data_IF_948411624011
#
_entry.id   IF_948411624011
#
_cell.length_a   1.000
_cell.length_b   1.000
_cell.length_c   1.000
_cell.angle_alpha   90.00
_cell.angle_beta   90.00
_cell.angle_gamma   90.00
#
_symmetry.space_group_name_H-M   'P 1'
#
loop_
_entity.id
_entity.type
_entity.pdbx_description
1 polymer ?
#
# COMPACT_ATOMS: atom_id res chain seq x y z
N UNK A 1 4.11 0.97 18.86
CA UNK A 1 3.62 1.72 17.25
C UNK A 1 3.06 3.28 17.46
N UNK A 2 3.96 4.26 17.02
CA UNK A 2 3.73 5.58 16.63
C UNK A 2 2.15 5.73 15.30
N UNK A 3 1.12 5.94 16.54
CA UNK A 3 -0.27 6.65 15.85
C UNK A 3 0.43 8.19 15.02
N UNK A 4 -0.28 7.96 14.08
CA UNK A 4 -0.35 9.16 13.22
C UNK A 4 -1.87 9.92 13.97
N UNK A 5 -1.76 11.63 13.26
CA UNK A 5 -2.17 11.97 13.50
C UNK A 5 -4.28 11.63 13.21
N UNK A 6 -4.01 10.43 12.55
CA UNK A 6 -5.36 9.70 12.22
C UNK A 6 -5.94 8.65 13.14
N UNK A 7 -4.56 8.22 13.76
CA UNK A 7 -4.75 6.57 14.63
C UNK A 7 -4.66 5.76 13.72
N UNK A 8 -4.22 5.73 12.79
CA UNK A 8 -3.77 4.63 11.49
C UNK A 8 -2.38 4.69 11.72
N UNK A 9 -1.76 3.16 11.52
CA UNK A 9 -0.44 3.03 10.91
C UNK A 9 -0.27 4.02 9.88
N UNK A 10 1.02 4.16 9.52
CA UNK A 10 1.69 5.36 8.78
C UNK A 10 1.68 5.09 7.00
N UNK A 11 1.94 3.41 7.42
CA UNK A 11 1.82 2.98 5.40
C UNK A 11 0.37 2.65 5.19
N UNK A 12 -1.10 2.91 6.00
CA UNK A 12 -2.32 3.28 6.02
C UNK A 12 -2.93 4.06 6.01
N UNK A 13 -2.29 5.40 6.28
CA UNK A 13 -2.67 6.98 6.40
C UNK A 13 -2.38 7.74 5.14
N UNK A 14 -3.41 8.18 4.69
CA UNK A 14 -3.33 8.96 3.37
C UNK A 14 -2.33 10.56 3.91
N UNK A 15 -2.96 11.01 4.71
CA UNK A 15 -2.64 11.82 5.23
C UNK A 15 -1.04 12.09 5.88
N UNK A 16 -0.60 10.82 6.13
CA UNK A 16 0.80 10.40 5.78
C UNK A 16 1.64 10.49 4.76
N UNK A 17 1.36 9.51 4.03
CA UNK A 17 1.82 8.88 2.45
C UNK A 17 1.41 10.19 1.96
N UNK A 18 0.38 10.55 1.53
CA UNK A 18 -0.19 11.32 0.59
C UNK A 18 0.01 12.96 0.77
N UNK A 19 -0.45 13.52 1.59
CA UNK A 19 -0.21 14.41 2.63
C UNK A 19 1.41 14.85 2.94
N UNK A 20 1.81 13.98 3.49
CA UNK A 20 3.36 14.73 4.27
C UNK A 20 4.44 13.75 3.35
N UNK A 21 4.17 12.78 3.35
CA UNK A 21 5.57 12.00 1.72
C UNK A 21 5.58 12.63 0.68
N UNK A 22 4.62 12.63 0.30
CA UNK A 22 4.61 13.14 -1.45
C UNK A 22 4.02 14.96 -1.67
N UNK A 23 3.37 15.08 -0.72
CA UNK A 23 2.81 16.39 -0.78
C UNK A 23 3.73 17.16 -0.27
N UNK A 24 3.86 17.75 1.29
CA UNK A 24 5.19 18.42 2.01
C UNK A 24 6.62 18.07 1.80
N UNK A 25 7.38 16.96 1.70
CA UNK A 25 8.25 16.54 1.44
C UNK A 25 8.88 16.57 0.08
N UNK A 26 7.65 16.47 -1.08
CA UNK A 26 8.21 16.06 -2.29
C UNK A 26 8.18 15.19 -3.11
N UNK A 27 8.40 14.13 -2.64
CA UNK A 27 8.97 12.73 -2.61
C UNK A 27 8.03 11.89 -3.65
N UNK A 28 8.49 11.65 -4.88
CA UNK A 28 7.61 11.43 -6.19
C UNK A 28 7.98 9.65 -6.61
N UNK A 29 8.71 9.26 -5.68
CA UNK A 29 9.52 7.89 -5.92
C UNK A 29 8.95 6.84 -5.69
N UNK A 30 9.00 5.55 -5.54
CA UNK A 30 8.33 4.58 -5.08
C UNK A 30 8.24 4.73 -3.52
N UNK A 31 7.10 4.19 -2.80
CA UNK A 31 6.73 3.76 -1.52
C UNK A 31 6.37 2.50 -1.50
N UNK A 32 7.35 1.93 -0.29
CA UNK A 32 7.28 0.36 -0.16
C UNK A 32 6.40 0.40 1.25
N UNK A 33 5.22 -0.52 1.59
CA UNK A 33 4.96 -1.01 2.94
C UNK A 33 5.90 -1.42 3.58
N UNK A 34 5.82 -1.56 4.83
CA UNK A 34 6.23 -2.68 5.83
C UNK A 34 5.45 -3.84 5.70
N UNK A 35 5.68 -5.14 6.19
CA UNK A 35 4.85 -6.41 6.20
C UNK A 35 3.66 -6.17 6.71
N UNK A 36 2.66 -6.02 5.78
CA UNK A 36 1.46 -6.12 5.93
C UNK A 36 0.65 -7.30 6.61
N UNK A 37 0.91 -8.10 7.00
CA UNK A 37 0.93 -9.30 7.57
C UNK A 37 1.24 -9.15 9.13
N UNK A 38 2.04 -8.13 9.24
CA UNK A 38 2.19 -8.07 10.83
C UNK A 38 0.72 -7.98 11.57
N UNK A 39 1.16 -8.18 13.00
CA UNK A 39 -0.33 -8.93 13.78
C UNK A 39 -0.68 -7.50 13.91
N UNK A 40 -0.39 -6.43 14.52
CA UNK A 40 -1.23 -5.19 14.79
C UNK A 40 -1.50 -4.56 13.78
N UNK A 41 -1.22 -5.15 12.51
CA UNK A 41 -2.12 -4.45 11.30
C UNK A 41 -3.48 -5.25 11.35
N UNK A 42 -3.22 -6.49 11.22
CA UNK A 42 -4.23 -7.82 10.40
C UNK A 42 -5.15 -7.88 11.83
N UNK A 43 -4.92 -7.82 12.98
CA UNK A 43 -6.09 -7.81 14.30
C UNK A 43 -6.98 -6.75 14.39
N UNK A 44 -6.22 -5.14 13.91
CA UNK A 44 -6.78 -4.37 13.64
C UNK A 44 -7.66 -3.63 12.34
N UNK A 45 -6.89 -4.18 11.20
CA UNK A 45 -7.98 -3.81 9.82
C UNK A 45 -8.73 -5.28 9.47
N UNK A 46 -8.04 -6.08 9.24
CA UNK A 46 -7.84 -7.29 8.30
C UNK A 46 -7.22 -7.46 7.59
N UNK A 47 -6.74 -8.72 6.25
CA UNK A 47 -5.49 -8.34 5.61
C UNK A 47 -6.16 -7.53 4.26
N UNK A 48 -7.49 -7.92 3.59
CA UNK A 48 -7.96 -7.03 2.37
C UNK A 48 -8.20 -5.64 2.70
N UNK A 49 -8.55 -4.68 3.99
CA UNK A 49 -8.86 -3.27 4.10
C UNK A 49 -7.27 -3.13 4.36
N UNK A 50 -6.16 -3.98 5.16
CA UNK A 50 -4.96 -3.47 4.68
C UNK A 50 -4.89 -3.15 4.07
N UNK A 51 -4.72 -3.88 3.00
CA UNK A 51 -4.50 -3.70 1.35
C UNK A 51 -5.00 -2.48 0.95
N UNK A 52 -5.89 -2.43 1.19
CA UNK A 52 -7.04 -0.96 0.30
C UNK A 52 -6.73 0.05 0.68
N UNK A 53 -6.58 0.19 2.43
CA UNK A 53 -5.55 1.51 3.19
C UNK A 53 -4.59 1.95 2.84
N UNK A 54 -3.63 0.65 2.17
CA UNK A 54 -2.47 1.07 1.58
C UNK A 54 -2.45 1.77 0.35
N UNK A 55 -3.06 1.38 -0.50
CA UNK A 55 -3.07 1.98 -1.71
C UNK A 55 -3.70 2.90 -2.02
N UNK A 56 -5.05 3.46 -1.04
CA UNK A 56 -5.44 4.81 -0.86
C UNK A 56 -4.27 5.56 -0.17
N UNK A 57 -4.01 4.85 0.49
CA UNK A 57 -2.78 5.85 1.47
C UNK A 57 -1.64 6.70 0.65
N UNK A 58 -1.41 5.93 -0.71
CA UNK A 58 -0.31 5.90 -1.95
C UNK A 58 1.11 5.26 -1.69
N UNK A 59 0.75 4.31 -1.21
CA UNK A 59 1.48 3.04 -1.21
C UNK A 59 1.73 2.32 -3.01
N UNK A 60 2.95 2.42 -2.96
CA UNK A 60 3.14 2.03 -4.61
C UNK A 60 3.51 0.55 -4.42
N UNK A 61 4.39 0.16 -3.56
CA UNK A 61 4.52 -1.97 -3.54
C UNK A 61 4.61 -2.37 -2.11
N UNK A 62 3.38 -3.48 -2.21
CA UNK A 62 2.92 -3.73 -0.65
C UNK A 62 3.55 -4.96 -0.27
N UNK A 63 4.54 -5.12 0.78
CA UNK A 63 5.12 -6.00 1.34
C UNK A 63 4.70 -7.03 2.17
N UNK A 64 4.50 -8.47 1.86
CA UNK A 64 4.00 -8.84 2.67
C UNK A 64 5.35 -10.24 2.87
N UNK A 65 5.80 -10.26 3.82
CA UNK A 65 7.11 -11.53 4.29
C UNK A 65 6.81 -12.92 4.31
N UNK A 66 5.29 -13.08 4.49
CA UNK A 66 4.80 -14.05 4.22
C UNK A 66 5.30 -15.33 5.82
N UNK A 67 5.62 -15.04 6.58
CA UNK A 67 6.86 -15.92 7.54
C UNK A 67 5.85 -15.75 9.32
N UNK A 68 4.52 -15.32 9.16
CA UNK A 68 3.82 -15.17 10.27
C UNK A 68 2.65 -16.30 10.33
N UNK A 69 1.94 -16.38 9.36
CA UNK A 69 1.23 -17.65 8.11
C UNK A 69 1.56 -17.26 7.20
N UNK A 70 2.36 -19.07 6.79
CA UNK A 70 2.59 -19.22 5.45
C UNK A 70 1.47 -19.66 4.58
N UNK A 71 1.18 -18.66 3.76
CA UNK A 71 0.18 -18.77 2.20
C UNK A 71 0.70 -18.93 0.96
N UNK A 72 1.10 -20.18 0.40
CA UNK A 72 1.80 -20.02 -0.96
C UNK A 72 0.85 -19.36 -2.10
N UNK A 73 -0.03 -19.10 -1.83
CA UNK A 73 -1.23 -18.44 -3.02
C UNK A 73 -1.37 -16.94 -2.38
N UNK A 74 -0.42 -16.43 -1.46
CA UNK A 74 -1.02 -15.13 -0.85
C UNK A 74 -1.03 -14.00 -2.05
N UNK A 75 0.14 -13.57 -2.79
CA UNK A 75 -0.10 -13.14 -4.07
C UNK A 75 -0.87 -13.30 -4.88
N UNK A 76 -1.37 -13.96 -5.31
CA UNK A 76 -2.84 -14.48 -6.02
C UNK A 76 -4.11 -14.21 -5.00
N UNK A 77 -4.45 -14.16 -4.11
CA UNK A 77 -5.54 -13.52 -3.02
C UNK A 77 -4.87 -12.04 -2.82
N UNK A 78 -4.04 -11.50 -2.90
CA UNK A 78 -3.92 -9.88 -3.00
C UNK A 78 -4.30 -9.76 -4.00
N UNK A 79 -3.94 -10.22 -5.28
CA UNK A 79 -4.03 -10.05 -6.18
C UNK A 79 -5.84 -10.18 -6.87
N UNK A 80 -6.50 -10.83 -6.37
CA UNK A 80 -7.95 -10.99 -6.56
C UNK A 80 -8.63 -9.60 -5.62
N UNK A 81 -8.50 -9.34 -4.04
CA UNK A 81 -8.74 -8.48 -3.42
C UNK A 81 -8.44 -7.28 -4.35
N UNK A 82 -7.20 -6.97 -5.00
CA UNK A 82 -7.30 -5.49 -5.96
C UNK A 82 -8.03 -5.89 -6.86
N UNK A 83 -8.18 -6.32 -7.70
CA UNK A 83 -8.94 -6.79 -9.03
C UNK A 83 -10.66 -6.42 -8.21
N UNK A 84 -11.31 -6.70 -6.92
CA UNK A 84 -12.40 -6.52 -6.28
C UNK A 84 -12.33 -5.72 -5.92
N UNK A 85 -11.88 -4.21 -5.19
CA UNK A 85 -11.51 -3.14 -4.99
C UNK A 85 -11.19 -2.18 -6.14
N UNK A 86 -11.42 -2.70 -7.84
CA UNK A 86 -10.91 -2.12 -8.77
C UNK A 86 -12.65 -2.24 -9.09
N UNK A 87 -13.03 -3.59 -9.80
CA UNK A 87 -14.60 -3.86 -10.02
C UNK A 87 -15.48 -3.06 -9.05
N UNK A 88 -15.20 -3.04 -8.03
CA UNK A 88 -16.27 -2.11 -7.34
C UNK A 88 -16.06 -0.72 -6.77
N UNK A 89 -15.44 0.07 -7.45
CA UNK A 89 -15.05 1.58 -7.94
C UNK A 89 -14.04 2.22 -6.63
N UNK A 90 -13.69 0.89 -5.52
CA UNK A 90 -13.02 1.78 -4.39
C UNK A 90 -11.77 2.48 -4.73
N UNK A 91 -11.42 1.41 -5.34
CA UNK A 91 -9.71 1.78 -6.02
C UNK A 91 -10.09 1.81 -7.37
N UNK A 92 -9.15 3.42 -8.26
CA UNK A 92 -9.79 3.71 -9.93
C UNK A 92 -8.18 2.96 -10.04
N UNK A 93 -8.55 2.52 -11.60
CA UNK A 93 -7.32 1.96 -12.58
C UNK A 93 -6.35 3.19 -12.47
N UNK A 94 -6.59 4.54 -12.09
CA UNK A 94 -5.67 5.60 -12.42
C UNK A 94 -4.81 5.74 -11.22
N UNK A 95 -5.27 5.08 -10.05
CA UNK A 95 -4.23 5.08 -8.83
C UNK A 95 -3.61 3.74 -8.72
N UNK A 96 -3.66 2.85 -9.93
CA UNK A 96 -2.58 2.16 -9.94
C UNK A 96 -1.61 2.34 -10.75
N UNK A 97 -2.08 2.97 -12.48
CA UNK A 97 -1.58 3.22 -13.29
C UNK A 97 -0.29 4.52 -12.36
N UNK A 98 -0.76 5.53 -11.25
CA UNK A 98 0.45 5.86 -10.72
C UNK A 98 1.59 5.73 -9.88
N UNK A 99 1.46 3.87 -9.83
CA UNK A 99 1.93 3.17 -8.93
C UNK A 99 3.07 2.67 -9.95
N UNK A 100 2.59 1.82 -10.99
CA UNK A 100 3.37 1.36 -11.95
C UNK A 100 4.32 2.65 -12.38
N UNK A 101 3.83 3.37 -13.21
CA UNK A 101 5.07 4.58 -13.96
C UNK A 101 5.66 4.87 -12.56
N UNK A 102 5.98 5.11 -11.31
CA UNK A 102 7.00 5.22 -10.55
C UNK A 102 7.88 4.12 -10.37
N UNK A 103 7.24 2.94 -10.47
CA UNK A 103 7.79 1.56 -10.38
C UNK A 103 8.59 1.22 -11.38
N UNK A 104 8.39 1.26 -12.78
CA UNK A 104 9.12 1.71 -14.18
C UNK A 104 10.45 2.41 -13.45
N UNK A 105 10.33 4.16 -13.51
CA UNK A 105 11.08 5.04 -13.27
C UNK A 105 11.72 4.17 -12.39
N UNK A 106 11.68 3.53 -11.29
CA UNK A 106 13.08 2.72 -10.58
C UNK A 106 13.78 2.40 -11.13
N UNK A 107 12.98 1.35 -12.02
CA UNK A 107 14.00 0.67 -12.65
C UNK A 107 14.80 1.56 -14.25
N UNK A 108 14.29 2.12 -14.96
CA UNK A 108 14.70 3.29 -15.79
C UNK A 108 15.06 4.37 -15.07
N UNK A 109 16.05 4.69 -14.58
CA UNK A 109 16.72 5.88 -14.34
C UNK A 109 16.90 6.81 -15.27
N UNK A 110 15.59 8.12 -15.27
CA UNK A 110 15.65 9.13 -16.21
C UNK A 110 17.69 9.98 -16.22
N UNK A 111 18.47 9.55 -16.81
CA UNK A 111 19.86 10.27 -16.96
C UNK A 111 19.56 11.84 -16.18
#
# INVERSE_FOLDING_TARGET
AGRGRTGRPAALSRPTVTGLLRGELGWDGVVISDDLQAAAITQAYGADEAVALAIEAGVDLLLFANQQVYDPDIVAHVGDAVLGFVASGRITEARLDESVARIEGLFNPVE
#
